data_IF_895428772543
#
_entry.id   IF_895428772543
#
_cell.length_a   1.000
_cell.length_b   1.000
_cell.length_c   1.000
_cell.angle_alpha   90.00
_cell.angle_beta   90.00
_cell.angle_gamma   90.00
#
_symmetry.space_group_name_H-M   'P 1'
#
loop_
_entity.id
_entity.type
_entity.pdbx_description
1 polymer ?
#
# COMPACT_ATOMS: atom_id res chain seq x y z
N UNK A 1 5.24 -13.19 -20.57
CA UNK A 1 4.82 -12.53 -22.05
C UNK A 1 4.47 -11.07 -22.16
N UNK A 2 4.42 -10.17 -20.76
CA UNK A 2 3.89 -9.06 -20.72
C UNK A 2 5.33 -8.27 -20.91
N UNK A 3 6.27 -8.65 -19.89
CA UNK A 3 8.02 -8.00 -20.12
C UNK A 3 8.23 -8.21 -21.39
N UNK A 4 7.95 -9.32 -22.25
CA UNK A 4 8.00 -9.48 -23.89
C UNK A 4 7.94 -8.58 -24.63
N UNK A 5 7.05 -7.61 -24.59
CA UNK A 5 6.45 -6.82 -25.50
C UNK A 5 6.98 -5.49 -25.00
N UNK A 6 7.15 -5.17 -23.72
CA UNK A 6 8.02 -4.02 -23.54
C UNK A 6 9.73 -4.14 -23.58
N UNK A 7 10.11 -4.79 -23.67
CA UNK A 7 11.43 -5.15 -23.98
C UNK A 7 11.45 -5.10 -25.91
N UNK A 8 10.70 -5.33 -26.31
CA UNK A 8 11.25 -5.45 -27.95
C UNK A 8 10.77 -3.79 -28.36
N UNK A 9 10.57 -3.11 -27.67
CA UNK A 9 10.51 -1.77 -28.09
C UNK A 9 11.66 -0.54 -27.88
N UNK A 10 12.67 -0.37 -28.68
CA UNK A 10 14.12 0.39 -28.13
C UNK A 10 13.48 2.10 -27.92
N UNK A 11 11.84 2.01 -27.82
CA UNK A 11 11.92 3.58 -27.32
C UNK A 11 10.56 3.51 -25.98
N UNK A 12 11.35 2.71 -25.40
CA UNK A 12 10.32 2.32 -23.79
C UNK A 12 11.58 2.53 -23.25
N UNK A 13 12.74 2.30 -23.38
CA UNK A 13 13.92 2.35 -22.15
C UNK A 13 15.06 3.21 -22.57
N UNK A 14 14.86 4.23 -21.89
CA UNK A 14 15.67 5.65 -22.20
C UNK A 14 17.06 6.08 -21.68
N UNK A 15 16.95 5.79 -20.48
CA UNK A 15 17.67 5.61 -19.43
C UNK A 15 18.44 3.94 -18.65
N UNK A 16 19.39 3.79 -18.40
CA UNK A 16 20.14 2.24 -18.22
C UNK A 16 20.87 2.99 -17.37
N UNK A 17 20.46 3.39 -15.58
CA UNK A 17 21.67 3.08 -14.64
C UNK A 17 22.25 1.86 -14.91
N UNK A 18 23.76 1.84 -14.97
CA UNK A 18 24.66 1.00 -14.06
C UNK A 18 25.02 0.95 -13.00
N UNK A 19 24.40 -0.47 -12.35
CA UNK A 19 25.11 -0.70 -10.54
C UNK A 19 25.99 -1.43 -10.65
N UNK A 20 26.89 -1.00 -9.77
CA UNK A 20 28.50 -1.74 -9.77
C UNK A 20 28.49 -3.22 -9.81
N UNK A 21 26.87 -4.37 -9.99
CA UNK A 21 26.90 -5.37 -9.96
C UNK A 21 26.44 -6.33 -11.54
N UNK A 22 27.28 -6.84 -11.95
CA UNK A 22 26.90 -7.11 -13.38
C UNK A 22 25.53 -7.72 -13.74
N UNK A 23 24.70 -8.10 -12.43
CA UNK A 23 23.56 -8.97 -12.38
C UNK A 23 22.22 -7.72 -12.46
N UNK A 24 22.19 -6.92 -12.32
CA UNK A 24 21.00 -6.15 -12.02
C UNK A 24 21.03 -4.96 -12.83
N UNK A 25 20.41 -4.35 -13.50
CA UNK A 25 19.31 -3.67 -14.44
C UNK A 25 18.39 -2.87 -13.77
N UNK A 26 19.07 -1.44 -13.47
CA UNK A 26 17.59 -0.52 -13.00
C UNK A 26 17.28 -0.20 -14.43
N UNK A 27 15.69 -0.48 -14.25
CA UNK A 27 15.19 0.10 -15.70
C UNK A 27 14.01 1.31 -14.79
N UNK A 28 13.78 2.48 -15.68
CA UNK A 28 13.08 3.58 -15.45
C UNK A 28 12.10 3.56 -16.43
N UNK A 29 10.85 3.64 -15.87
CA UNK A 29 9.89 4.25 -16.76
C UNK A 29 9.82 5.34 -17.18
N UNK A 30 9.70 5.09 -18.68
CA UNK A 30 9.93 6.42 -19.27
C UNK A 30 8.96 7.58 -19.24
N UNK A 31 7.62 7.23 -19.27
CA UNK A 31 6.71 8.05 -19.66
C UNK A 31 5.23 7.95 -18.55
N UNK A 32 4.44 8.61 -18.24
CA UNK A 32 3.20 8.48 -17.80
C UNK A 32 2.10 7.38 -18.01
N UNK A 33 2.16 7.25 -19.68
CA UNK A 33 1.05 5.66 -20.13
C UNK A 33 1.93 4.58 -19.67
N UNK A 34 3.19 4.56 -20.02
CA UNK A 34 3.64 3.79 -19.47
C UNK A 34 3.16 3.06 -18.04
N UNK A 35 3.60 3.96 -17.21
CA UNK A 35 3.31 3.72 -15.87
C UNK A 35 1.92 3.51 -15.42
N UNK A 36 1.11 4.40 -16.18
CA UNK A 36 -0.59 4.19 -15.85
C UNK A 36 -0.88 2.91 -16.56
N UNK A 37 -0.03 1.62 -17.47
CA UNK A 37 -0.33 0.58 -17.89
C UNK A 37 0.18 -0.16 -16.98
N UNK A 38 1.68 -0.15 -16.27
CA UNK A 38 2.17 -0.93 -15.39
C UNK A 38 1.07 -0.58 -14.09
N UNK A 39 0.32 0.57 -13.41
CA UNK A 39 -0.47 0.68 -12.46
C UNK A 39 -1.89 -0.52 -12.71
N UNK A 40 -2.41 -0.18 -13.96
CA UNK A 40 -3.23 -1.30 -14.52
C UNK A 40 -3.39 -2.36 -14.19
N UNK A 41 -2.25 -3.03 -14.76
CA UNK A 41 -1.79 -4.80 -14.77
C UNK A 41 -1.01 -5.21 -13.24
N UNK A 42 -0.58 -4.26 -12.84
CA UNK A 42 -0.38 -4.42 -11.54
C UNK A 42 -1.53 -4.47 -10.41
N UNK A 43 -2.69 -3.78 -10.97
CA UNK A 43 -3.89 -3.19 -10.09
C UNK A 43 -4.72 -4.61 -10.78
N UNK A 44 -4.70 -5.18 -11.78
CA UNK A 44 -5.49 -6.34 -12.74
C UNK A 44 -5.11 -7.86 -11.88
N UNK A 45 -3.76 -7.77 -11.60
CA UNK A 45 -3.17 -8.89 -10.73
C UNK A 45 -3.65 -9.02 -9.89
N UNK A 46 -3.57 -8.09 -9.20
CA UNK A 46 -4.12 -7.95 -7.18
C UNK A 46 -5.11 -8.73 -7.35
N UNK A 47 -6.09 -7.86 -8.23
CA UNK A 47 -7.68 -7.96 -8.45
C UNK A 47 -8.12 -9.62 -8.47
N UNK A 48 -7.24 -10.41 -9.34
CA UNK A 48 -7.24 -11.64 -9.56
C UNK A 48 -6.79 -12.69 -8.71
N UNK A 49 -5.44 -11.96 -7.66
CA UNK A 49 -5.55 -12.21 -6.74
C UNK A 49 -5.95 -12.62 -5.03
N UNK A 50 -6.62 -11.33 -4.59
CA UNK A 50 -7.75 -11.38 -4.17
C UNK A 50 -8.80 -11.59 -4.04
N UNK A 51 -9.72 -11.59 -5.83
CA UNK A 51 -10.38 -12.61 -5.90
C UNK A 51 -10.55 -14.32 -5.59
N UNK A 52 -9.81 -14.65 -5.01
CA UNK A 52 -9.34 -15.97 -4.69
C UNK A 52 -8.84 -15.68 -2.96
N UNK A 53 -8.95 -15.16 -2.68
CA UNK A 53 -8.78 -15.00 -1.26
C UNK A 53 -10.11 -14.06 -0.60
N UNK A 54 -10.74 -14.22 1.04
CA UNK A 54 -12.17 -13.81 1.42
C UNK A 54 -11.83 -12.50 1.37
N UNK A 55 -11.94 -11.58 0.41
CA UNK A 55 -12.17 -10.18 0.50
C UNK A 55 -13.36 -9.48 2.17
N UNK A 56 -14.12 -10.46 1.97
CA UNK A 56 -15.11 -9.99 3.19
C UNK A 56 -14.62 -10.05 4.36
N UNK A 57 -13.49 -11.28 4.86
CA UNK A 57 -12.87 -11.34 6.25
C UNK A 57 -11.79 -10.07 6.39
N UNK A 58 -10.67 -9.68 5.15
CA UNK A 58 -10.52 -8.66 5.21
C UNK A 58 -10.90 -7.18 5.61
N UNK A 59 -12.11 -7.10 5.00
CA UNK A 59 -13.13 -5.41 5.16
C UNK A 59 -13.51 -5.86 7.03
N UNK A 60 -13.99 -6.70 7.17
CA UNK A 60 -14.66 -7.18 8.27
C UNK A 60 -13.74 -6.97 9.37
N UNK A 61 -12.44 -7.01 9.35
CA UNK A 61 -11.18 -7.31 10.15
C UNK A 61 -10.69 -5.47 10.31
N UNK A 62 -10.80 -5.36 8.94
CA UNK A 62 -10.47 -3.37 9.24
C UNK A 62 -11.53 -2.54 9.99
N UNK A 63 -12.64 -2.98 9.78
CA UNK A 63 -13.67 -2.27 10.27
C UNK A 63 -13.99 -2.32 11.54
N UNK A 64 -13.82 -3.79 12.30
CA UNK A 64 -14.20 -3.97 13.81
C UNK A 64 -13.14 -4.08 14.20
N UNK A 65 -11.68 -3.10 13.60
CA UNK A 65 -10.91 -3.26 14.68
C UNK A 65 -9.81 -4.14 14.82
N UNK A 66 -9.71 -5.22 13.96
CA UNK A 66 -9.18 -6.45 14.46
C UNK A 66 -7.69 -6.59 13.72
N UNK A 67 -6.62 -5.67 14.42
CA UNK A 67 -5.32 -5.76 14.06
C UNK A 67 -4.29 -7.21 13.75
N UNK A 68 -4.95 -8.06 14.96
CA UNK A 68 -4.45 -8.99 14.30
C UNK A 68 -4.61 -10.13 13.21
N UNK A 69 -6.14 -10.30 12.96
CA UNK A 69 -6.57 -11.20 11.97
C UNK A 69 -6.16 -10.33 10.67
N UNK A 70 -6.12 -8.61 10.75
CA UNK A 70 -5.68 -7.96 9.30
C UNK A 70 -4.05 -8.25 9.21
N UNK A 71 -3.07 -8.63 10.19
CA UNK A 71 -1.84 -8.81 10.12
C UNK A 71 -1.78 -10.03 9.56
N UNK A 72 -2.43 -11.64 9.75
CA UNK A 72 -2.60 -12.68 9.29
C UNK A 72 -3.01 -12.30 7.57
N UNK A 73 -4.00 -11.84 7.13
CA UNK A 73 -4.13 -11.67 5.94
C UNK A 73 -3.26 -10.99 5.15
N UNK A 74 -3.01 -9.80 5.82
CA UNK A 74 -1.98 -9.24 4.98
C UNK A 74 -0.75 -9.69 4.90
N UNK A 75 -0.26 -10.39 5.48
CA UNK A 75 1.17 -11.16 5.59
C UNK A 75 0.64 -12.41 4.20
N UNK A 76 -0.12 -13.24 4.50
CA UNK A 76 -0.51 -14.10 3.44
C UNK A 76 -1.15 -13.84 2.37
N UNK A 77 -1.63 -12.60 1.79
CA UNK A 77 -1.37 -11.98 0.71
C UNK A 77 -0.16 -11.79 0.18
N UNK A 78 1.14 -10.71 1.01
CA UNK A 78 2.00 -10.44 0.67
C UNK A 78 2.60 -11.73 0.22
N UNK A 79 3.25 -12.85 0.80
CA UNK A 79 3.54 -14.13 0.88
C UNK A 79 3.85 -14.77 -0.16
N UNK A 80 2.10 -14.87 -1.09
CA UNK A 80 1.67 -15.21 -1.93
C UNK A 80 1.85 -14.44 -3.14
N UNK A 81 1.65 -12.98 -3.22
CA UNK A 81 2.06 -12.07 -4.42
C UNK A 81 3.43 -11.58 -4.53
N UNK A 82 3.99 -11.27 -3.86
CA UNK A 82 4.95 -10.47 -3.70
C UNK A 82 7.08 -11.62 -4.29
N UNK A 83 7.38 -10.95 -5.10
CA UNK A 83 8.56 -11.25 -5.80
C UNK A 83 9.68 -10.79 -4.48
N UNK A 84 11.02 -11.29 -4.51
CA UNK A 84 12.24 -11.43 -3.75
C UNK A 84 12.66 -10.24 -3.96
N UNK A 85 12.61 -9.58 -5.29
CA UNK A 85 13.05 -8.04 -5.09
C UNK A 85 12.70 -6.69 -4.96
N UNK A 86 11.30 -7.11 -4.77
CA UNK A 86 10.86 -5.76 -4.50
C UNK A 86 9.81 -5.75 -3.12
N UNK A 87 10.87 -5.38 -2.59
CA UNK A 87 10.84 -4.56 -1.38
C UNK A 87 10.80 -2.83 -0.86
N UNK A 88 10.23 -2.22 -2.25
CA UNK A 88 10.41 -0.72 -2.42
C UNK A 88 9.11 -0.23 -1.18
N UNK A 89 9.21 1.04 -0.39
CA UNK A 89 7.63 1.76 0.14
C UNK A 89 6.63 1.51 -0.86
N UNK A 90 7.26 2.50 -1.96
CA UNK A 90 6.18 2.97 -3.52
C UNK A 90 5.24 1.46 -3.48
N UNK A 91 6.36 -0.25 -3.21
CA UNK A 91 5.76 -0.86 -3.46
C UNK A 91 4.12 -1.27 -2.78
N UNK A 92 4.70 -1.12 -1.05
CA UNK A 92 3.66 -1.48 -0.17
C UNK A 92 2.52 -0.85 -0.43
N UNK A 93 3.05 1.03 -0.35
CA UNK A 93 1.90 1.61 -0.57
C UNK A 93 0.78 1.30 -1.65
N UNK A 94 1.50 1.30 -2.64
CA UNK A 94 0.90 0.79 -4.53
C UNK A 94 -0.04 -0.91 -4.15
N UNK A 95 0.25 -1.66 -3.07
CA UNK A 95 -0.35 -2.95 -2.75
C UNK A 95 -1.49 -2.26 -1.73
N UNK A 96 -1.08 -1.83 -0.75
CA UNK A 96 -2.47 -1.60 -0.02
C UNK A 96 -3.41 -0.53 -0.36
N UNK A 97 -2.97 0.69 -1.22
CA UNK A 97 -3.77 1.47 -2.02
C UNK A 97 -5.03 0.25 -2.86
N UNK A 98 -4.10 -0.46 -3.76
CA UNK A 98 -4.82 -1.47 -4.73
C UNK A 98 -5.89 -2.63 -3.86
N UNK A 99 -5.87 -3.19 -2.96
CA UNK A 99 -6.66 -3.34 -2.02
C UNK A 99 -7.52 -3.43 -1.52
N UNK A 100 -7.40 -1.59 -1.14
CA UNK A 100 -8.93 -1.27 -1.24
C UNK A 100 -9.64 -0.39 -2.14
N UNK A 101 -9.33 -0.11 -3.03
CA UNK A 101 -9.59 0.76 -4.54
C UNK A 101 -10.78 -0.20 -5.26
N UNK A 102 -10.27 -1.67 -4.90
CA UNK A 102 -11.08 -2.83 -5.76
C UNK A 102 -12.14 -2.76 -4.96
N UNK A 103 -12.71 -2.27 -3.58
CA UNK A 103 -13.77 -2.59 -2.81
C UNK A 103 -14.84 -1.69 -2.96
N UNK A 104 -14.73 -1.02 -3.72
CA UNK A 104 -16.08 0.54 -3.78
C UNK A 104 -15.46 1.54 -2.71
N UNK A 105 -14.64 1.54 -2.10
CA UNK A 105 -14.13 2.71 -0.76
C UNK A 105 -13.41 3.80 -1.84
N UNK A 106 -13.58 5.31 -1.14
CA UNK A 106 -12.94 6.18 -1.82
C UNK A 106 -11.44 5.96 -1.21
N UNK A 107 -10.38 5.67 -1.63
CA UNK A 107 -8.99 5.10 -1.56
C UNK A 107 -8.50 6.70 -1.69
N UNK A 108 -7.89 7.92 -0.87
CA UNK A 108 -7.20 8.94 -1.31
C UNK A 108 -5.74 8.36 -0.75
N UNK A 109 -4.75 8.65 -1.69
CA UNK A 109 -3.44 8.23 -1.59
C UNK A 109 -2.10 9.66 -1.28
N UNK A 110 -1.72 9.89 -0.29
CA UNK A 110 -0.92 11.15 -0.05
C UNK A 110 -1.72 12.25 0.44
N UNK A 111 -2.68 12.07 1.19
CA UNK A 111 -3.97 13.00 1.49
C UNK A 111 -3.08 13.82 2.12
N UNK A 112 -3.52 14.96 1.65
CA UNK A 112 -2.82 16.69 2.44
C UNK A 112 -3.60 16.99 3.46
N UNK A 113 -2.90 17.20 4.64
CA UNK A 113 -3.82 17.64 6.11
C UNK A 113 -2.85 19.06 6.42
N UNK A 114 -3.19 20.07 7.09
CA UNK A 114 -2.73 21.25 7.53
C UNK A 114 -1.24 20.89 7.63
N UNK A 115 -0.78 19.83 8.56
CA UNK A 115 0.39 19.91 8.90
C UNK A 115 1.24 18.77 8.74
N UNK A 116 0.60 17.86 7.42
CA UNK A 116 1.67 16.70 6.62
C UNK A 116 0.59 16.10 5.71
N UNK A 117 1.39 14.83 5.46
CA UNK A 117 0.50 14.08 4.29
C UNK A 117 0.91 12.93 5.04
N UNK A 118 -0.73 12.49 5.34
CA UNK A 118 -0.49 10.35 5.59
C UNK A 118 -0.74 9.86 4.08
N UNK A 119 -0.47 8.89 4.64
CA UNK A 119 -0.09 7.62 3.01
C UNK A 119 -1.59 7.47 2.39
N UNK A 120 -2.36 6.68 3.10
CA UNK A 120 -3.82 6.58 2.51
C UNK A 120 -4.78 7.11 3.77
N UNK A 121 -6.33 7.24 3.31
CA UNK A 121 -7.09 7.35 3.64
C UNK A 121 -8.14 6.65 2.70
N UNK A 122 -8.80 5.93 3.78
CA UNK A 122 -10.40 5.14 3.32
C UNK A 122 -11.62 5.83 4.15
N UNK A 123 -12.25 5.84 2.73
CA UNK A 123 -13.66 6.89 3.14
C UNK A 123 -14.80 6.00 2.72
N UNK A 124 -15.22 5.84 3.83
CA UNK A 124 -16.95 5.26 3.62
C UNK A 124 -17.83 5.99 3.95
N UNK A 125 -18.47 7.26 2.61
CA UNK A 125 -19.78 8.28 2.92
C UNK A 125 -20.71 7.47 3.64
N UNK A 126 -21.51 6.33 2.77
CA UNK A 126 -23.01 5.73 3.54
C UNK A 126 -22.73 5.61 4.74
N UNK A 127 -21.97 5.01 5.65
CA UNK A 127 -21.86 4.99 7.05
C UNK A 127 -21.06 5.87 7.83
N UNK A 128 -20.48 6.78 7.18
CA UNK A 128 -19.89 8.18 7.48
C UNK A 128 -18.44 7.66 8.41
N UNK A 129 -17.71 6.98 8.09
CA UNK A 129 -16.66 6.21 8.77
C UNK A 129 -15.82 6.22 7.83
N UNK A 130 -14.34 6.29 8.71
CA UNK A 130 -12.94 6.33 7.86
C UNK A 130 -12.11 5.95 8.58
N UNK A 131 -10.38 5.45 7.37
CA UNK A 131 -9.72 4.71 8.18
C UNK A 131 -8.51 5.58 7.65
N UNK A 132 -7.64 6.01 8.83
CA UNK A 132 -6.16 6.47 8.46
C UNK A 132 -5.12 5.60 8.55
N UNK A 133 -4.11 5.23 7.32
CA UNK A 133 -3.38 4.43 7.48
C UNK A 133 -2.24 4.88 7.20
N UNK A 134 -1.26 4.79 7.93
CA UNK A 134 0.62 5.13 7.81
C UNK A 134 1.43 4.15 7.75
N UNK A 135 2.08 3.77 6.37
CA UNK A 135 2.95 2.71 6.28
C UNK A 135 4.48 2.92 6.43
N UNK A 136 4.99 1.56 7.11
CA UNK A 136 6.67 2.37 7.54
C UNK A 136 7.23 0.93 6.75
N UNK A 137 8.55 0.94 6.69
CA UNK A 137 9.12 -0.31 6.58
C UNK A 137 10.47 -0.98 7.41
N UNK A 138 10.20 -1.71 7.89
CA UNK A 138 11.18 -2.54 9.15
C UNK A 138 12.62 -2.66 8.33
N UNK A 139 13.45 -2.42 9.02
CA UNK A 139 14.94 -2.75 9.06
C UNK A 139 14.98 -4.68 8.78
N UNK A 140 14.56 -4.97 10.24
CA UNK A 140 14.38 -6.53 10.30
C UNK A 140 13.49 -6.91 10.77
N UNK A 141 12.84 -8.34 11.22
CA UNK A 141 11.13 -8.25 11.97
C UNK A 141 11.31 -7.87 12.85
N UNK A 142 11.91 -8.11 13.75
CA UNK A 142 12.21 -7.68 15.58
C UNK A 142 11.81 -5.97 15.85
N UNK A 143 11.93 -5.25 14.21
CA UNK A 143 11.95 -3.75 14.28
C UNK A 143 10.62 -3.44 13.88
N UNK A 144 9.28 -4.05 13.52
CA UNK A 144 7.92 -4.25 12.96
C UNK A 144 7.03 -3.76 14.04
N UNK A 145 7.45 -3.99 15.19
CA UNK A 145 6.35 -3.03 16.20
C UNK A 145 6.93 -1.80 16.37
N UNK A 146 8.16 -1.55 16.58
CA UNK A 146 8.50 0.06 16.76
C UNK A 146 8.17 1.16 15.57
N UNK A 147 8.33 -0.07 14.35
CA UNK A 147 7.94 0.82 13.15
C UNK A 147 6.33 1.70 13.21
N UNK A 148 5.77 0.16 13.63
CA UNK A 148 4.23 -0.28 13.47
C UNK A 148 3.72 1.30 14.82
N UNK A 149 4.18 1.27 15.65
CA UNK A 149 4.22 2.66 16.65
C UNK A 149 4.61 4.08 16.32
N UNK A 150 5.09 4.06 15.48
CA UNK A 150 6.45 5.58 14.69
C UNK A 150 4.99 5.28 13.64
N UNK A 151 4.41 4.69 13.10
CA UNK A 151 3.00 5.10 12.45
C UNK A 151 2.24 5.58 12.89
N UNK A 152 1.56 4.85 13.90
CA UNK A 152 0.37 5.56 14.61
C UNK A 152 0.99 6.87 15.51
N UNK A 153 1.94 7.02 15.85
CA UNK A 153 2.51 8.38 16.62
C UNK A 153 2.71 9.84 15.27
N UNK A 154 3.12 9.21 14.25
CA UNK A 154 2.89 10.20 13.17
C UNK A 154 1.44 10.02 12.91
N UNK A 155 0.38 9.79 12.86
CA UNK A 155 -0.78 9.98 12.91
C UNK A 155 -1.24 11.12 13.67
N UNK A 156 -1.20 10.78 14.84
CA UNK A 156 -1.24 11.34 15.88
C UNK A 156 -0.91 13.08 16.23
N UNK A 157 -0.06 12.84 15.56
CA UNK A 157 1.20 14.16 16.01
C UNK A 157 1.02 14.76 14.57
N UNK A 158 0.72 14.53 13.97
CA UNK A 158 -0.01 15.44 12.44
C UNK A 158 -1.32 15.56 12.11
N UNK A 159 -2.09 14.94 13.46
CA UNK A 159 -3.78 14.99 13.59
C UNK A 159 -4.01 14.96 12.06
N UNK A 160 -3.71 14.00 11.40
CA UNK A 160 -4.55 13.57 10.31
C UNK A 160 -6.25 13.13 10.62
N UNK A 161 -6.50 12.49 11.33
CA UNK A 161 -8.10 12.13 12.05
C UNK A 161 -8.62 14.02 12.05
N UNK A 162 -8.19 14.59 12.70
CA UNK A 162 -9.48 16.17 13.16
C UNK A 162 -9.55 16.47 11.41
N UNK A 163 -9.04 16.69 10.85
CA UNK A 163 -9.38 16.95 9.27
C UNK A 163 -10.39 16.11 9.03
N UNK A 164 -10.83 14.74 8.98
CA UNK A 164 -11.55 14.05 8.37
C UNK A 164 -13.13 13.82 9.66
N UNK A 165 -12.88 14.55 10.77
CA UNK A 165 -13.82 14.45 11.46
C UNK A 165 -14.49 15.80 11.15
N UNK A 166 -13.96 16.66 11.12
CA UNK A 166 -14.58 17.81 10.42
C UNK A 166 -15.11 17.71 9.33
N UNK A 167 -14.72 16.90 8.27
CA UNK A 167 -15.38 16.46 6.79
C UNK A 167 -16.27 15.90 7.19
N UNK A 168 -17.25 15.63 8.18
CA UNK A 168 -18.50 14.73 8.94
C UNK A 168 -18.33 13.14 9.11
N UNK A 169 -17.02 12.42 9.12
CA UNK A 169 -17.17 11.51 9.60
C UNK A 169 -16.89 11.07 11.26
N UNK A 170 -17.80 10.21 11.10
CA UNK A 170 -17.67 10.38 12.83
C UNK A 170 -17.20 9.13 13.64
N UNK A 171 -16.70 8.00 12.72
CA UNK A 171 -15.49 6.76 12.99
C UNK A 171 -14.40 6.91 12.55
N UNK A 172 -13.45 7.13 13.06
CA UNK A 172 -12.22 7.62 11.85
C UNK A 172 -10.98 6.98 12.92
N UNK A 173 -10.98 5.38 12.26
CA UNK A 173 -9.95 4.27 12.81
C UNK A 173 -8.34 4.95 12.48
N UNK A 174 -7.72 4.14 13.54
CA UNK A 174 -5.95 4.59 12.87
C UNK A 174 -5.44 3.41 12.97
N UNK A 175 -4.65 2.93 11.76
CA UNK A 175 -3.93 2.10 11.17
C UNK A 175 -2.28 2.46 11.14
N UNK A 176 -1.18 1.74 11.85
CA UNK A 176 0.10 1.55 11.71
C UNK A 176 0.30 0.54 10.77
N UNK A 177 0.87 0.31 9.81
CA UNK A 177 1.52 -0.58 9.15
C UNK A 177 2.79 -0.97 8.75
N UNK A 178 3.75 -2.03 9.69
CA UNK A 178 5.10 -2.35 9.30
C UNK A 178 5.33 -3.39 8.69
N UNK A 179 6.07 -3.12 7.29
CA UNK A 179 6.41 -4.01 6.62
C UNK A 179 8.00 -4.62 6.46
N UNK A 180 8.07 -5.89 6.69
CA UNK A 180 9.45 -6.45 6.32
C UNK A 180 9.78 -7.68 5.18
N UNK A 181 9.94 -7.25 4.19
CA UNK A 181 9.84 -8.14 3.14
C UNK A 181 8.24 -9.12 2.72
N UNK A 182 8.05 -10.08 3.16
CA UNK A 182 6.81 -10.72 3.01
C UNK A 182 6.11 -10.97 4.18
N UNK A 183 6.54 -10.05 5.42
CA UNK A 183 5.62 -9.96 6.61
C UNK A 183 5.27 -8.87 6.96
N UNK A 184 4.28 -8.47 7.54
CA UNK A 184 3.84 -7.19 7.65
C UNK A 184 3.37 -7.05 9.31
N UNK A 185 3.17 -6.19 9.93
CA UNK A 185 2.54 -5.82 11.33
C UNK A 185 1.55 -4.70 11.56
N UNK A 186 0.23 -5.07 12.20
CA UNK A 186 -0.47 -3.83 11.75
C UNK A 186 -1.20 -3.74 13.19
N UNK A 187 -0.85 -3.00 13.54
CA UNK A 187 -1.43 -2.19 15.08
C UNK A 187 -2.90 -0.98 15.12
#
# INVERSE_FOLDING_TARGET
>A
EILRCLVGSEMCIRDRGSTHNLSETLLKIPNHEVMSIFQKSVTEWFSDSLARSNRSSLFEALWNEDADKLTEILSDLLFNTISYHDYAESFYHAFVAGLFANAGYIVESNYENGLGRSDLVIKDRKLRRAIVIELKIAKNKDCLADECYKALQQIEEKKYATKIEQDGFKKVIRYGIAFYKKECLVM
#
